data_IF_414912892539
#
_entry.id   IF_414912892539
#
_cell.length_a   1.000
_cell.length_b   1.000
_cell.length_c   1.000
_cell.angle_alpha   90.00
_cell.angle_beta   90.00
_cell.angle_gamma   90.00
#
_symmetry.space_group_name_H-M   'P 1'
#
loop_
_entity.id
_entity.type
_entity.pdbx_description
1 polymer ?
#
# COMPACT_ATOMS: atom_id res chain seq x y z
N UNK A 1 -13.80 -61.77 -23.78
CA UNK A 1 -12.65 -60.38 -23.04
C UNK A 1 -12.61 -59.40 -23.69
N UNK A 2 -12.86 -58.50 -22.86
CA UNK A 2 -13.62 -56.92 -23.25
C UNK A 2 -12.25 -56.13 -22.72
N UNK A 3 -11.30 -55.74 -23.99
CA UNK A 3 -10.46 -54.86 -22.99
C UNK A 3 -10.81 -53.14 -23.04
N UNK A 4 -11.35 -52.69 -22.13
CA UNK A 4 -11.59 -51.36 -21.85
C UNK A 4 -9.92 -50.65 -21.84
N UNK A 5 -9.77 -49.78 -23.12
CA UNK A 5 -8.35 -48.91 -23.30
C UNK A 5 -9.34 -47.12 -22.45
N UNK A 6 -8.57 -47.37 -21.32
CA UNK A 6 -8.78 -46.09 -20.56
C UNK A 6 -7.68 -45.29 -21.32
N UNK A 7 -8.47 -44.27 -21.71
CA UNK A 7 -7.77 -43.03 -22.33
C UNK A 7 -7.43 -42.03 -21.26
N UNK A 8 -5.92 -42.08 -20.37
CA UNK A 8 -5.48 -41.02 -19.92
C UNK A 8 -5.61 -39.59 -20.39
N UNK A 9 -6.86 -38.65 -20.81
CA UNK A 9 -6.33 -37.65 -21.35
C UNK A 9 -5.86 -36.69 -19.78
N UNK A 10 -4.25 -36.39 -20.38
CA UNK A 10 -3.79 -35.29 -19.72
C UNK A 10 -4.08 -33.92 -20.06
N UNK A 11 -5.19 -33.17 -18.99
CA UNK A 11 -5.10 -31.84 -19.21
C UNK A 11 -4.34 -31.05 -19.20
N UNK A 12 -3.21 -30.75 -19.84
CA UNK A 12 -2.40 -29.77 -19.81
C UNK A 12 -2.76 -28.69 -19.09
N UNK A 13 -3.52 -27.87 -18.72
CA UNK A 13 -3.82 -26.51 -18.19
C UNK A 13 -2.49 -25.71 -18.11
N UNK A 14 -2.18 -25.05 -19.08
CA UNK A 14 -1.61 -24.11 -19.52
C UNK A 14 -1.74 -22.90 -18.17
N UNK A 15 -0.81 -23.14 -17.13
CA UNK A 15 -0.98 -21.88 -16.05
C UNK A 15 -0.49 -20.57 -16.69
N UNK A 16 -1.40 -19.60 -17.68
CA UNK A 16 -0.73 -18.28 -18.39
C UNK A 16 -0.69 -18.00 -16.89
N UNK A 17 0.70 -17.59 -16.96
CA UNK A 17 1.42 -17.20 -16.16
C UNK A 17 0.73 -15.21 -15.87
N UNK A 18 -0.22 -15.24 -15.16
CA UNK A 18 -0.93 -13.50 -15.31
C UNK A 18 -0.32 -12.20 -15.03
N UNK A 19 -0.31 -11.30 -16.06
CA UNK A 19 0.50 -10.47 -16.16
C UNK A 19 0.62 -9.67 -15.09
N UNK A 20 1.60 -9.27 -14.13
CA UNK A 20 1.98 -8.86 -13.22
C UNK A 20 1.18 -7.04 -13.11
N UNK A 21 0.50 -6.92 -12.10
CA UNK A 21 -0.70 -5.36 -12.51
C UNK A 21 0.42 -4.26 -12.44
N UNK A 22 0.64 -3.03 -12.83
CA UNK A 22 1.00 -2.40 -12.18
C UNK A 22 0.38 -1.53 -10.68
N UNK A 23 1.51 -1.62 -9.84
CA UNK A 23 0.97 -0.73 -8.75
C UNK A 23 1.10 0.72 -8.22
N UNK A 24 0.27 1.48 -7.86
CA UNK A 24 0.09 3.29 -7.98
C UNK A 24 0.05 3.13 -6.32
N UNK A 25 0.88 3.19 -5.84
CA UNK A 25 0.22 3.76 -4.26
C UNK A 25 1.04 5.42 -3.77
N UNK A 26 -0.64 5.60 -4.03
CA UNK A 26 -0.67 7.81 -3.85
C UNK A 26 -0.77 7.33 -2.00
N UNK A 27 0.04 7.86 -0.88
CA UNK A 27 0.01 8.08 -0.08
C UNK A 27 -0.20 10.18 0.52
N UNK A 28 -0.77 10.65 1.07
CA UNK A 28 -0.81 11.57 1.11
C UNK A 28 -0.41 12.22 2.62
N UNK A 29 0.33 12.90 2.59
CA UNK A 29 0.24 13.86 4.39
C UNK A 29 -0.42 14.74 5.07
N UNK A 30 -0.33 14.39 5.80
CA UNK A 30 -1.67 14.89 6.54
C UNK A 30 -2.84 15.23 5.98
N UNK A 31 -2.87 13.83 5.21
CA UNK A 31 -4.78 14.18 5.05
C UNK A 31 -5.74 12.92 5.73
N UNK A 32 -6.78 13.49 6.52
CA UNK A 32 -8.23 12.60 6.80
C UNK A 32 -8.93 12.30 5.69
N UNK A 33 -10.10 11.69 6.63
CA UNK A 33 -11.42 11.85 6.12
C UNK A 33 -11.88 13.12 5.14
N UNK A 34 -11.23 14.28 4.73
CA UNK A 34 -11.46 15.42 4.11
C UNK A 34 -11.41 15.55 2.43
N UNK A 35 -12.06 14.73 2.32
CA UNK A 35 -12.86 14.66 0.53
C UNK A 35 -14.52 14.56 0.45
N UNK A 36 -14.75 14.86 -0.93
CA UNK A 36 -16.37 15.55 -0.87
C UNK A 36 -16.85 14.01 -0.75
N UNK A 37 -16.37 12.77 -1.44
CA UNK A 37 -16.97 11.58 -1.00
C UNK A 37 -17.34 11.26 0.29
N UNK A 38 -16.80 11.33 1.12
CA UNK A 38 -16.71 11.42 2.55
C UNK A 38 -18.24 11.83 2.82
N UNK A 39 -18.63 13.18 2.52
CA UNK A 39 -20.07 14.06 2.49
C UNK A 39 -20.94 12.96 2.27
N UNK A 40 -21.16 12.12 1.47
CA UNK A 40 -22.10 11.08 0.79
C UNK A 40 -22.03 10.30 2.05
N UNK A 41 -20.86 9.88 2.64
CA UNK A 41 -21.50 8.78 3.83
C UNK A 41 -21.21 9.56 5.04
N UNK A 42 -20.27 9.93 5.63
CA UNK A 42 -20.74 10.02 7.16
C UNK A 42 -21.95 11.38 7.17
N UNK A 43 -22.50 11.96 6.37
CA UNK A 43 -23.38 12.95 6.32
C UNK A 43 -23.30 14.58 5.88
N UNK A 44 -23.82 14.82 5.61
CA UNK A 44 -23.84 16.30 4.96
C UNK A 44 -24.07 17.44 6.08
N UNK A 45 -23.45 18.63 5.85
CA UNK A 45 -23.38 19.91 6.52
C UNK A 45 -21.33 20.10 7.19
N UNK A 46 -21.01 19.23 6.68
CA UNK A 46 -19.62 19.95 7.18
C UNK A 46 -18.57 19.85 6.57
N UNK A 47 -17.38 19.96 6.72
CA UNK A 47 -16.18 20.06 5.57
C UNK A 47 -16.52 19.54 4.38
N UNK A 48 -16.47 18.24 4.28
CA UNK A 48 -16.67 17.76 2.97
C UNK A 48 -17.70 17.89 2.24
N UNK A 49 -18.50 18.82 2.44
CA UNK A 49 -19.28 19.31 1.36
C UNK A 49 -18.37 20.79 0.53
N UNK A 50 -17.56 20.96 1.57
CA UNK A 50 -16.62 22.07 1.01
C UNK A 50 -15.49 22.13 0.23
N UNK A 51 -15.62 20.43 0.17
CA UNK A 51 -14.01 20.02 0.05
C UNK A 51 -14.40 19.58 -1.83
N UNK A 52 -14.14 19.83 -2.67
CA UNK A 52 -13.58 19.74 -4.42
C UNK A 52 -13.03 18.48 -4.87
N UNK A 53 -13.33 17.43 -4.67
CA UNK A 53 -11.87 16.35 -4.98
C UNK A 53 -12.22 15.18 -5.96
N UNK A 54 -12.96 15.45 -7.28
CA UNK A 54 -13.65 15.07 -8.49
C UNK A 54 -12.94 13.83 -9.08
N UNK A 55 -11.55 13.67 -8.58
CA UNK A 55 -10.82 12.57 -9.37
C UNK A 55 -10.80 11.35 -8.34
N UNK A 56 -10.75 12.26 -6.80
CA UNK A 56 -10.48 10.82 -6.12
C UNK A 56 -12.03 10.19 -5.32
N UNK A 57 -12.84 11.31 -5.98
CA UNK A 57 -14.42 10.58 -6.00
C UNK A 57 -15.05 9.42 -7.29
N UNK A 58 -14.22 10.03 -7.90
CA UNK A 58 -14.39 8.92 -9.30
C UNK A 58 -13.25 7.68 -8.84
N UNK A 59 -12.13 7.81 -8.17
CA UNK A 59 -11.70 6.26 -8.18
C UNK A 59 -12.31 5.67 -6.77
N UNK A 60 -12.84 6.29 -5.83
CA UNK A 60 -13.61 5.99 -4.36
C UNK A 60 -14.98 5.62 -5.41
N UNK A 61 -15.49 5.61 -6.51
CA UNK A 61 -16.82 5.06 -6.57
C UNK A 61 -16.07 4.02 -7.69
N UNK A 62 -15.20 3.85 -8.39
CA UNK A 62 -14.99 2.66 -8.82
C UNK A 62 -14.19 1.43 -8.39
N UNK A 63 -13.76 1.48 -7.08
CA UNK A 63 -12.98 0.72 -6.80
C UNK A 63 -13.95 0.64 -4.67
N UNK A 64 -12.93 0.39 -3.86
CA UNK A 64 -13.37 0.56 -2.53
C UNK A 64 -12.96 1.35 -1.79
N UNK A 65 -13.96 2.63 -0.81
CA UNK A 65 -13.96 3.55 0.29
C UNK A 65 -13.98 2.95 1.50
N UNK A 66 -13.14 2.27 2.45
CA UNK A 66 -12.78 2.42 3.35
C UNK A 66 -12.88 3.53 3.85
N UNK A 67 -14.21 3.39 5.11
CA UNK A 67 -14.57 4.40 6.13
C UNK A 67 -13.81 4.60 7.54
N UNK A 68 -12.98 3.77 8.04
CA UNK A 68 -12.68 3.54 9.30
C UNK A 68 -10.62 2.89 9.04
N UNK A 69 -10.09 3.57 7.81
CA UNK A 69 -8.85 3.92 7.54
C UNK A 69 -8.06 4.15 8.83
N UNK A 70 -7.12 3.77 10.20
CA UNK A 70 -6.60 4.11 10.94
C UNK A 70 -4.67 3.89 10.47
N UNK A 71 -4.15 5.16 10.94
CA UNK A 71 -2.65 4.94 10.39
C UNK A 71 -2.00 4.39 11.56
N UNK A 72 -0.66 3.66 12.15
CA UNK A 72 -0.38 3.04 13.01
C UNK A 72 0.26 3.90 14.03
N UNK A 73 0.61 5.09 13.72
CA UNK A 73 1.20 6.53 14.34
C UNK A 73 0.69 7.53 13.93
N UNK A 74 0.49 8.79 14.54
CA UNK A 74 0.18 9.59 13.23
C UNK A 74 1.47 10.79 13.94
N UNK A 75 2.59 10.35 13.13
CA UNK A 75 3.80 11.06 13.33
C UNK A 75 4.00 10.32 11.83
N UNK A 76 4.85 11.19 10.93
CA UNK A 76 5.66 11.06 9.79
C UNK A 76 6.77 9.84 9.86
N UNK A 77 7.90 9.67 10.09
CA UNK A 77 8.05 8.50 9.76
C UNK A 77 7.78 7.29 10.74
N UNK A 78 6.83 7.54 12.07
CA UNK A 78 6.77 6.19 12.28
C UNK A 78 5.52 5.31 12.02
N UNK A 79 4.60 6.30 11.12
CA UNK A 79 3.66 5.83 10.27
C UNK A 79 4.23 4.98 8.87
N UNK A 80 5.00 5.67 8.47
CA UNK A 80 5.92 5.39 7.14
C UNK A 80 6.77 3.91 7.39
N UNK A 81 7.16 3.90 8.85
CA UNK A 81 7.94 2.75 9.06
C UNK A 81 7.38 1.54 8.96
N UNK A 82 5.78 1.57 10.17
CA UNK A 82 4.43 0.71 9.94
C UNK A 82 4.35 0.67 8.71
N UNK A 83 3.96 1.36 7.96
CA UNK A 83 3.36 1.23 6.66
C UNK A 83 4.22 0.50 5.60
N UNK A 84 5.70 0.85 5.48
CA UNK A 84 6.77 0.14 4.32
C UNK A 84 7.07 -1.84 5.19
N UNK A 85 6.84 -1.77 6.40
CA UNK A 85 7.34 -3.19 7.06
C UNK A 85 6.43 -4.03 7.36
N UNK A 86 4.90 -3.51 7.21
CA UNK A 86 3.67 -3.89 7.74
C UNK A 86 3.71 -4.37 9.73
N UNK A 87 4.26 -3.82 10.66
CA UNK A 87 4.75 -3.87 11.57
C UNK A 87 4.03 -3.04 12.46
N UNK A 88 3.81 -2.97 13.77
CA UNK A 88 3.66 -2.14 14.41
C UNK A 88 4.89 -0.92 14.49
N UNK A 89 4.79 0.36 15.00
CA UNK A 89 5.68 1.50 14.59
C UNK A 89 6.61 1.07 15.71
N UNK A 90 6.41 0.44 17.03
CA UNK A 90 7.16 0.01 18.44
C UNK A 90 8.07 -1.07 17.81
N UNK A 91 7.59 -1.85 16.89
CA UNK A 91 8.58 -2.88 16.39
C UNK A 91 9.54 -2.24 15.48
N UNK A 92 9.59 -1.27 15.17
CA UNK A 92 10.40 -1.07 13.91
C UNK A 92 12.02 -0.06 14.55
N UNK A 93 12.37 -0.22 15.71
CA UNK A 93 13.57 0.08 16.32
C UNK A 93 13.28 1.97 16.51
N UNK A 94 14.53 2.34 15.88
CA UNK A 94 14.48 3.70 15.88
C UNK A 94 14.18 4.29 14.11
N UNK A 95 13.53 3.64 13.89
CA UNK A 95 11.93 4.09 12.41
C UNK A 95 10.87 4.28 13.46
N UNK A 96 11.11 4.02 15.10
CA UNK A 96 9.72 4.54 15.60
C UNK A 96 9.68 6.29 16.39
N UNK A 97 10.67 6.27 15.88
CA UNK A 97 10.86 8.05 16.45
C UNK A 97 11.50 8.99 15.47
N UNK A 98 10.68 10.26 15.27
CA UNK A 98 10.31 11.39 14.45
C UNK A 98 12.48 11.44 13.96
N UNK A 99 12.78 12.37 15.19
CA UNK A 99 14.28 12.92 15.12
C UNK A 99 15.40 11.69 15.25
N UNK A 100 16.38 11.72 14.63
CA UNK A 100 17.41 10.53 14.85
C UNK A 100 16.83 9.53 14.16
N UNK A 101 15.67 9.16 13.41
CA UNK A 101 15.28 8.22 13.02
C UNK A 101 16.39 7.39 12.13
N UNK A 102 16.43 6.13 12.44
CA UNK A 102 17.10 5.09 11.57
C UNK A 102 16.61 3.75 11.21
N UNK A 103 16.85 3.35 9.90
CA UNK A 103 16.17 2.14 9.46
C UNK A 103 17.03 1.10 10.10
N UNK A 104 16.16 -0.23 10.62
CA UNK A 104 16.80 -1.16 10.88
C UNK A 104 16.93 -2.04 9.77
N UNK A 105 18.11 -2.17 8.77
CA UNK A 105 18.07 -3.55 7.73
C UNK A 105 17.60 -4.87 7.71
N UNK A 106 17.43 -5.21 9.12
CA UNK A 106 16.93 -6.64 9.04
C UNK A 106 15.36 -6.47 9.08
N UNK A 107 14.32 -5.25 8.60
CA UNK A 107 13.46 -5.38 9.31
C UNK A 107 12.60 -5.10 7.37
N UNK A 108 12.34 -6.09 6.81
CA UNK A 108 12.05 -5.82 5.21
C UNK A 108 10.88 -4.93 4.92
N UNK A 109 11.00 -4.36 3.88
CA UNK A 109 9.64 -3.49 3.60
C UNK A 109 9.43 -4.19 2.39
N UNK A 110 7.93 -4.02 2.06
CA UNK A 110 6.77 -4.71 0.88
C UNK A 110 7.62 -4.11 -0.75
N UNK A 111 8.03 -2.81 -0.48
CA UNK A 111 8.80 -2.55 -1.99
C UNK A 111 9.90 -3.42 -2.33
N UNK A 112 10.63 -3.53 -1.46
CA UNK A 112 12.20 -4.57 -1.37
C UNK A 112 11.16 -5.73 -2.36
N UNK A 113 10.70 -6.06 -1.20
CA UNK A 113 9.73 -7.93 -1.84
C UNK A 113 9.12 -7.61 -2.94
N UNK A 114 8.53 -6.73 -3.56
CA UNK A 114 7.53 -6.27 -4.81
C UNK A 114 9.03 -6.23 -6.01
N UNK A 115 10.11 -5.42 -5.38
CA UNK A 115 11.56 -5.60 -6.49
C UNK A 115 12.58 -6.96 -6.92
N UNK A 116 11.90 -7.75 -5.46
CA UNK A 116 12.75 -9.24 -5.08
C UNK A 116 11.30 -10.51 -6.59
N UNK A 117 10.73 -9.71 -6.57
CA UNK A 117 9.25 -10.42 -6.83
C UNK A 117 9.33 -9.49 -8.34
N UNK A 118 10.56 -8.86 -9.15
CA UNK A 118 10.61 -8.59 -10.84
C UNK A 118 9.80 -7.27 -10.46
N UNK A 119 9.47 -6.57 -10.12
CA UNK A 119 8.66 -5.25 -9.70
C UNK A 119 9.73 -4.11 -10.11
N UNK A 120 9.79 -2.95 -11.36
CA UNK A 120 10.51 -2.04 -11.11
C UNK A 120 9.75 -0.79 -10.45
N UNK A 121 10.53 -0.86 -9.54
CA UNK A 121 10.23 0.26 -8.26
C UNK A 121 10.73 1.89 -8.71
N UNK A 122 9.81 3.22 -8.71
CA UNK A 122 10.10 4.42 -8.70
C UNK A 122 9.34 4.68 -7.22
N UNK A 123 9.43 6.02 -7.00
CA UNK A 123 9.11 6.98 -5.92
C UNK A 123 9.43 8.25 -6.03
N UNK A 124 8.64 8.96 -5.80
CA UNK A 124 8.51 10.74 -5.37
C UNK A 124 8.86 10.95 -4.37
N UNK A 125 8.97 12.19 -3.67
CA UNK A 125 8.57 13.25 -2.77
C UNK A 125 9.33 12.11 -1.52
N UNK A 126 7.94 12.52 -0.18
CA UNK A 126 8.02 11.86 0.99
C UNK A 126 7.61 10.39 1.09
N UNK A 127 8.87 9.35 1.04
CA UNK A 127 8.59 7.81 1.05
C UNK A 127 8.90 7.93 2.97
N UNK A 128 9.98 8.10 3.47
CA UNK A 128 10.38 7.74 4.89
C UNK A 128 10.83 9.46 5.10
N UNK A 129 10.45 9.44 5.94
CA UNK A 129 11.10 11.29 6.42
C UNK A 129 10.37 11.09 7.71
N UNK A 130 11.25 12.04 8.23
CA UNK A 130 12.45 12.50 8.44
C UNK A 130 13.43 10.90 8.95
N UNK A 131 14.24 11.01 7.84
CA UNK A 131 15.17 9.68 7.63
C UNK A 131 15.95 9.80 6.04
N UNK A 132 16.63 8.35 6.33
CA UNK A 132 17.30 8.38 4.68
C UNK A 132 16.47 7.55 3.80
N UNK A 133 15.32 7.68 3.15
CA UNK A 133 14.67 6.51 2.14
C UNK A 133 15.72 5.15 1.74
N UNK A 134 16.81 5.29 1.41
CA UNK A 134 18.26 4.44 1.41
C UNK A 134 18.23 3.38 2.59
N UNK A 135 17.96 3.55 3.10
CA UNK A 135 18.22 2.86 4.90
C UNK A 135 17.19 1.92 4.79
N UNK A 136 16.57 2.00 3.91
CA UNK A 136 14.89 1.46 3.79
C UNK A 136 15.32 0.54 2.52
N UNK A 137 16.16 0.62 1.40
CA UNK A 137 16.28 0.27 0.80
C UNK A 137 15.37 0.62 -0.72
N UNK A 138 15.03 1.94 -0.30
CA UNK A 138 13.84 2.70 -1.14
C UNK A 138 14.28 3.62 -1.80
N UNK A 139 16.20 3.94 -2.56
CA UNK A 139 16.43 4.85 -3.07
C UNK A 139 17.25 4.47 -3.74
#
# INVERSE_FOLDING_TARGET
MIRILVSFSLCFTACLAAKKPNILFAFADDWGQQASIYADVLGRGGINDLAKTPNFDKLAKSGVLFKNAFVNAPSCTPCRSSLLSGRNFWETGRGAILIGAEWDEKIPTWPLLLKKSGYHLGYTYKVWSPGNPRDAGIG
#
